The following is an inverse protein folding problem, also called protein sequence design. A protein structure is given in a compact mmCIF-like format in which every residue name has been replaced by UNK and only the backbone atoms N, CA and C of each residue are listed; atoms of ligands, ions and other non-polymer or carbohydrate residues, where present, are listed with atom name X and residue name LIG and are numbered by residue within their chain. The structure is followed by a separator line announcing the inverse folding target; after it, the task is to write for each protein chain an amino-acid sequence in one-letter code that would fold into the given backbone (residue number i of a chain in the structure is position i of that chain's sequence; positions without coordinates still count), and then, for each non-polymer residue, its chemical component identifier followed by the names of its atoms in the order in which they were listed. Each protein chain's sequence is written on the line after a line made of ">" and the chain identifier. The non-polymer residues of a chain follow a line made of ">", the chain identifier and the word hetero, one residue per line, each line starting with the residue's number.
data_IF_028117174090
#
_entry.id   IF_028117174090
#
_cell.length_a   1.000
_cell.length_b   1.000
_cell.length_c   1.000
_cell.angle_alpha   90.00
_cell.angle_beta   90.00
_cell.angle_gamma   90.00
#
_symmetry.space_group_name_H-M   'P 1'
#
loop_
_entity.id
_entity.type
_entity.pdbx_description
1 polymer ?
#
# COMPACT_ATOMS: atom_id res chain seq x y z
N UNK A 1 -0.03 2.27 -27.50
CA UNK A 1 -0.42 1.42 -28.24
C UNK A 1 0.58 -0.04 -28.67
N UNK A 2 1.81 0.80 -28.91
CA UNK A 2 2.37 -0.73 -29.08
C UNK A 2 1.75 -1.77 -28.03
N UNK A 3 1.85 -1.59 -26.83
CA UNK A 3 1.85 -2.73 -25.66
C UNK A 3 -0.19 -3.39 -26.51
N UNK A 4 -1.03 -2.95 -26.73
CA UNK A 4 -2.15 -3.89 -27.03
C UNK A 4 -1.90 -4.50 -28.39
N UNK A 5 -1.11 -3.86 -29.13
CA UNK A 5 -0.81 -4.75 -30.32
C UNK A 5 -0.07 -5.87 -29.91
N UNK A 6 1.12 -6.21 -29.18
CA UNK A 6 1.77 -6.98 -28.73
C UNK A 6 0.81 -8.07 -28.15
N UNK A 7 -0.42 -7.55 -27.46
CA UNK A 7 -1.26 -8.94 -26.17
C UNK A 7 -1.92 -9.54 -27.48
N UNK A 8 -2.26 -8.52 -28.64
CA UNK A 8 -3.23 -8.70 -29.97
C UNK A 8 -2.47 -10.12 -30.53
N UNK A 9 -1.46 -9.87 -30.92
CA UNK A 9 -0.19 -10.55 -31.98
C UNK A 9 -0.01 -12.44 -30.85
N UNK A 10 -0.13 -12.26 -29.83
CA UNK A 10 0.35 -13.21 -28.84
C UNK A 10 -1.07 -13.91 -28.97
N UNK A 11 -2.26 -13.44 -28.28
CA UNK A 11 -3.37 -13.84 -28.25
C UNK A 11 -3.49 -14.67 -29.66
N UNK A 12 -3.46 -14.29 -30.93
CA UNK A 12 -3.89 -15.18 -32.08
C UNK A 12 -2.98 -16.21 -32.28
N UNK A 13 -1.51 -16.15 -31.67
CA UNK A 13 -0.25 -17.22 -31.68
C UNK A 13 -0.83 -18.33 -30.73
N UNK A 14 -1.76 -18.03 -29.98
CA UNK A 14 -2.23 -19.08 -28.66
C UNK A 14 -3.08 -20.03 -29.77
N UNK A 15 -4.00 -18.93 -30.41
CA UNK A 15 -5.15 -19.36 -31.00
C UNK A 15 -4.93 -20.44 -32.25
N UNK A 16 -4.03 -20.04 -32.92
CA UNK A 16 -3.43 -20.64 -34.40
C UNK A 16 -2.83 -22.36 -33.66
N UNK A 17 -2.20 -22.21 -32.06
CA UNK A 17 -1.35 -23.49 -31.57
C UNK A 17 -2.75 -24.20 -31.09
N UNK A 18 -3.99 -23.89 -30.77
CA UNK A 18 -5.30 -24.56 -30.26
C UNK A 18 -5.40 -25.29 -31.49
N UNK A 19 -5.73 -24.47 -32.75
CA UNK A 19 -6.55 -24.79 -33.96
C UNK A 19 -5.85 -25.64 -34.74
N UNK A 20 -4.67 -25.82 -35.21
CA UNK A 20 -3.01 -26.46 -35.68
C UNK A 20 -3.30 -27.82 -35.14
N UNK A 21 -3.24 -27.64 -33.62
CA UNK A 21 -2.97 -29.07 -32.28
C UNK A 21 -3.81 -29.84 -32.31
N UNK A 22 -5.43 -29.34 -32.39
CA UNK A 22 -6.76 -29.99 -32.45
C UNK A 22 -6.75 -30.73 -33.82
N UNK A 23 -6.79 -29.74 -35.13
CA UNK A 23 -6.52 -30.49 -36.15
C UNK A 23 -5.57 -32.07 -36.58
N UNK A 24 -4.19 -31.40 -36.07
CA UNK A 24 -3.30 -32.68 -35.99
C UNK A 24 -3.45 -33.67 -35.03
N UNK A 25 -4.50 -33.77 -34.25
CA UNK A 25 -4.93 -34.76 -33.57
C UNK A 25 -6.12 -35.52 -33.91
N UNK A 26 -7.01 -34.87 -34.37
CA UNK A 26 -8.37 -35.73 -35.31
C UNK A 26 -7.27 -36.29 -36.69
N UNK A 27 -6.61 -36.06 -37.22
CA UNK A 27 -5.73 -36.61 -38.58
C UNK A 27 -4.99 -37.99 -37.98
N UNK A 28 -4.56 -37.53 -36.41
CA UNK A 28 -3.84 -38.94 -36.08
C UNK A 28 -4.51 -39.68 -35.35
N UNK A 29 -5.79 -39.44 -34.48
CA UNK A 29 -6.73 -40.63 -34.74
C UNK A 29 -7.19 -41.31 -35.89
N UNK A 30 -7.68 -40.75 -36.73
CA UNK A 30 -8.32 -41.33 -38.40
C UNK A 30 -7.17 -42.03 -38.57
N UNK A 31 -5.73 -41.93 -38.28
CA UNK A 31 -4.87 -42.73 -38.86
C UNK A 31 -4.17 -44.35 -38.27
N UNK A 32 -5.01 -44.35 -36.91
CA UNK A 32 -5.27 -45.26 -35.81
C UNK A 32 -3.71 -44.75 -34.98
N UNK A 33 -3.13 -43.61 -34.81
CA UNK A 33 -2.00 -43.42 -34.13
C UNK A 33 -2.55 -42.56 -32.68
N UNK A 34 -3.17 -43.31 -32.04
CA UNK A 34 -3.50 -42.97 -30.84
C UNK A 34 -2.69 -42.12 -29.82
N UNK A 35 -1.24 -42.63 -29.53
CA UNK A 35 -0.37 -42.01 -28.73
C UNK A 35 0.05 -40.63 -29.08
N UNK A 36 0.30 -40.44 -30.61
CA UNK A 36 0.24 -38.75 -31.15
C UNK A 36 -0.42 -37.92 -30.98
N UNK A 37 -2.06 -38.87 -31.03
CA UNK A 37 -3.25 -38.03 -30.91
C UNK A 37 -3.19 -37.35 -29.74
N UNK A 38 -3.54 -38.04 -28.77
CA UNK A 38 -3.43 -37.56 -27.40
C UNK A 38 -2.20 -36.46 -26.55
N UNK A 39 -1.14 -37.02 -27.22
CA UNK A 39 0.11 -35.66 -27.04
C UNK A 39 -0.42 -34.41 -27.67
N UNK A 40 -0.70 -34.06 -29.10
CA UNK A 40 -1.65 -33.18 -29.83
C UNK A 40 -2.67 -32.48 -28.94
N UNK A 41 -3.33 -33.55 -28.64
CA UNK A 41 -4.48 -32.99 -27.63
C UNK A 41 -3.97 -32.16 -26.36
N UNK A 42 -3.33 -32.67 -25.52
CA UNK A 42 -2.33 -32.16 -24.53
C UNK A 42 -1.71 -30.91 -24.58
N UNK A 43 -1.05 -30.71 -25.82
CA UNK A 43 -0.34 -29.50 -26.26
C UNK A 43 -1.77 -28.67 -26.81
N UNK A 44 -3.18 -28.72 -27.08
CA UNK A 44 -3.91 -27.71 -27.68
C UNK A 44 -4.36 -27.53 -26.40
N UNK A 45 -4.96 -28.11 -25.54
CA UNK A 45 -5.03 -27.64 -24.02
C UNK A 45 -4.28 -27.28 -23.40
N UNK A 46 -2.80 -27.15 -23.35
CA UNK A 46 -1.79 -26.38 -22.85
C UNK A 46 -1.76 -24.85 -23.08
N UNK A 47 -2.21 -24.87 -24.22
CA UNK A 47 -2.28 -23.06 -25.00
C UNK A 47 -3.22 -23.11 -25.21
N UNK A 48 -4.01 -23.29 -24.86
CA UNK A 48 -6.45 -23.13 -24.55
C UNK A 48 -6.22 -22.62 -23.39
N UNK A 49 -5.50 -22.99 -22.18
CA UNK A 49 -5.57 -22.81 -20.63
C UNK A 49 -5.70 -21.49 -20.66
N UNK A 50 -4.63 -20.46 -21.18
CA UNK A 50 -4.33 -19.36 -21.37
C UNK A 50 -5.45 -18.25 -21.84
N UNK A 51 -6.32 -18.70 -22.75
CA UNK A 51 -7.10 -18.00 -23.62
C UNK A 51 -8.43 -17.96 -22.56
N UNK A 52 -9.32 -19.01 -21.69
CA UNK A 52 -10.00 -18.97 -20.49
C UNK A 52 -9.60 -18.19 -19.67
N UNK A 53 -8.37 -17.30 -19.65
CA UNK A 53 -8.49 -15.92 -18.92
C UNK A 53 -9.78 -15.02 -18.60
N UNK A 54 -10.50 -14.67 -19.59
CA UNK A 54 -11.54 -13.73 -19.21
C UNK A 54 -12.93 -14.87 -18.68
N UNK A 55 -13.05 -15.74 -18.79
CA UNK A 55 -13.66 -17.08 -18.47
C UNK A 55 -13.80 -17.49 -17.06
N UNK A 56 -12.57 -17.44 -16.40
CA UNK A 56 -12.42 -17.80 -15.06
C UNK A 56 -13.01 -16.85 -14.56
N UNK A 57 -13.93 -17.44 -12.93
CA UNK A 57 -14.61 -16.26 -12.62
C UNK A 57 -13.32 -15.54 -11.78
N UNK A 58 -12.98 -14.47 -12.08
CA UNK A 58 -12.48 -13.57 -11.25
C UNK A 58 -13.27 -14.09 -9.49
N UNK A 59 -12.21 -14.41 -8.26
CA UNK A 59 -12.71 -14.23 -7.12
C UNK A 59 -13.05 -13.20 -6.96
N UNK A 60 -14.18 -12.84 -6.23
CA UNK A 60 -14.59 -11.26 -5.94
C UNK A 60 -13.80 -11.19 -4.79
N UNK A 61 -13.20 -10.20 -5.00
CA UNK A 61 -12.54 -9.35 -3.11
C UNK A 61 -13.63 -9.30 -2.28
N UNK A 62 -13.07 -10.63 -0.93
CA UNK A 62 -13.96 -10.93 -0.21
C UNK A 62 -14.10 -9.37 0.57
N UNK A 63 -15.20 -8.83 0.08
CA UNK A 63 -15.26 -7.43 0.62
C UNK A 63 -16.03 -7.19 2.26
N UNK A 64 -15.34 -7.86 3.29
CA UNK A 64 -15.64 -7.18 4.48
C UNK A 64 -15.77 -5.64 4.32
N UNK A 65 -16.82 -4.98 4.17
CA UNK A 65 -16.96 -3.66 4.47
C UNK A 65 -15.66 -3.09 5.24
N UNK A 66 -14.99 -1.93 4.47
CA UNK A 66 -13.62 -1.14 5.12
C UNK A 66 -14.41 -0.48 6.46
N UNK A 67 -13.43 -0.91 7.66
CA UNK A 67 -13.59 -0.40 8.55
C UNK A 67 -12.82 0.90 8.73
N UNK A 68 -13.76 1.71 9.39
CA UNK A 68 -12.70 3.21 10.10
C UNK A 68 -11.96 3.05 10.65
N UNK A 69 -10.56 3.85 9.39
CA UNK A 69 -9.60 4.59 10.63
C UNK A 69 -9.53 5.78 9.97
N UNK A 70 -8.98 6.41 11.52
CA UNK A 70 -9.17 8.12 11.06
C UNK A 70 -8.01 8.24 9.91
N UNK A 71 -8.18 9.24 9.03
CA UNK A 71 -7.23 9.76 8.11
C UNK A 71 -6.90 11.44 8.16
N UNK A 72 -5.61 11.66 8.03
CA UNK A 72 -5.14 13.09 7.60
C UNK A 72 -4.48 12.89 6.30
N UNK A 73 -4.63 14.44 5.39
CA UNK A 73 -4.50 14.40 4.01
C UNK A 73 -2.94 14.44 4.32
N UNK A 74 -1.96 14.20 3.46
CA UNK A 74 -0.51 14.91 3.23
C UNK A 74 -0.55 15.72 3.12
N UNK A 75 -0.38 17.37 3.49
CA UNK A 75 -0.51 18.42 2.83
C UNK A 75 1.07 18.75 2.01
N UNK A 76 1.04 19.87 0.72
CA UNK A 76 2.35 20.06 0.17
C UNK A 76 3.09 21.24 0.68
N UNK A 77 1.85 22.15 1.58
CA UNK A 77 2.92 23.41 2.06
C UNK A 77 3.71 23.60 3.16
N UNK A 78 5.01 24.15 3.37
CA UNK A 78 5.42 24.06 4.48
C UNK A 78 5.24 23.92 5.64
N UNK A 79 4.47 24.72 6.08
CA UNK A 79 3.59 25.09 7.14
C UNK A 79 2.91 23.92 7.80
N UNK A 80 2.09 23.90 6.82
CA UNK A 80 1.08 22.14 7.13
C UNK A 80 1.76 20.87 7.48
N UNK A 81 2.83 21.04 6.38
CA UNK A 81 4.21 19.44 6.54
C UNK A 81 4.46 19.96 7.83
N UNK A 82 5.33 20.79 8.42
CA UNK A 82 5.32 21.09 9.95
C UNK A 82 4.80 20.74 11.06
N UNK A 83 3.47 21.54 10.42
CA UNK A 83 1.68 20.74 11.63
C UNK A 83 1.84 19.07 11.71
N UNK A 84 1.56 19.16 10.60
CA UNK A 84 1.46 17.18 10.38
C UNK A 84 3.20 16.43 11.05
N UNK A 85 4.08 16.99 11.23
CA UNK A 85 4.90 16.32 11.64
C UNK A 85 5.19 16.36 12.97
N UNK A 86 4.93 17.47 13.66
CA UNK A 86 4.52 17.58 15.10
C UNK A 86 3.22 16.97 15.52
N UNK A 87 2.36 16.68 15.35
CA UNK A 87 1.54 15.76 15.51
C UNK A 87 1.60 14.50 15.45
N UNK A 88 2.40 13.80 14.71
CA UNK A 88 3.09 12.66 14.41
C UNK A 88 3.96 11.94 15.30
N UNK A 89 5.09 12.63 15.20
CA UNK A 89 6.60 12.72 16.26
C UNK A 89 6.38 13.53 17.19
N UNK A 90 5.50 14.29 18.13
CA UNK A 90 5.39 15.33 18.67
C UNK A 90 6.48 15.73 19.10
N UNK A 91 7.07 16.07 20.24
CA UNK A 91 8.01 16.63 20.59
C UNK A 91 9.41 16.21 20.82
N UNK A 92 9.98 15.15 19.66
CA UNK A 92 10.95 14.81 19.06
C UNK A 92 12.28 15.44 18.63
N UNK A 93 12.85 15.79 19.54
CA UNK A 93 13.72 17.45 18.84
C UNK A 93 14.44 16.37 18.24
N UNK A 94 15.27 15.24 17.70
CA UNK A 94 15.95 14.77 16.79
C UNK A 94 15.37 14.62 15.43
N UNK A 95 14.19 14.26 15.32
CA UNK A 95 12.74 14.09 14.22
C UNK A 95 13.00 15.22 13.94
N UNK A 96 12.53 16.15 14.80
CA UNK A 96 12.16 17.47 14.01
C UNK A 96 13.22 18.33 13.89
N UNK A 97 14.10 18.47 14.33
CA UNK A 97 15.57 19.06 13.45
C UNK A 97 15.58 18.18 12.05
N UNK A 98 15.73 17.34 11.93
CA UNK A 98 15.59 16.76 10.30
C UNK A 98 14.39 16.96 9.26
N UNK A 99 13.53 18.00 9.76
CA UNK A 99 12.49 18.19 9.04
C UNK A 99 12.40 19.19 8.95
N UNK A 100 12.87 20.24 9.90
CA UNK A 100 13.39 21.39 9.74
C UNK A 100 14.00 21.66 8.51
N UNK A 101 15.44 20.60 8.70
CA UNK A 101 16.73 20.30 7.57
C UNK A 101 15.88 20.69 6.22
N UNK A 102 15.54 19.58 6.04
CA UNK A 102 14.35 19.18 4.67
C UNK A 102 13.62 20.53 4.34
N UNK A 103 12.66 21.19 4.90
CA UNK A 103 11.87 22.19 4.85
C UNK A 103 12.80 23.14 4.63
N UNK A 104 13.83 23.72 5.31
CA UNK A 104 14.57 25.03 4.93
C UNK A 104 15.23 24.64 3.16
N UNK A 105 15.68 23.60 2.98
CA UNK A 105 16.71 23.47 1.75
C UNK A 105 16.75 21.84 1.29
N UNK A 106 15.32 21.65 0.63
CA UNK A 106 15.20 20.50 0.30
C UNK A 106 16.23 20.08 -0.51
N UNK A 107 16.49 20.39 -1.89
CA UNK A 107 18.00 20.18 -2.61
C UNK A 107 19.02 19.81 -1.79
N UNK A 108 19.30 20.35 -0.54
CA UNK A 108 20.61 20.04 0.31
C UNK A 108 20.35 19.00 1.21
N UNK A 109 18.84 19.08 1.38
CA UNK A 109 19.11 17.85 2.09
C UNK A 109 18.97 16.17 1.36
N UNK A 110 18.46 16.49 -0.42
CA UNK A 110 18.28 15.43 -0.67
C UNK A 110 19.47 14.92 -1.34
N UNK A 111 20.80 15.94 -1.40
CA UNK A 111 22.49 15.98 -1.83
C UNK A 111 22.86 14.76 -0.81
N UNK A 112 22.26 15.47 0.29
CA UNK A 112 22.89 14.79 1.74
C UNK A 112 22.64 13.25 1.78
N UNK A 113 21.35 13.07 1.98
CA UNK A 113 20.59 11.79 1.80
C UNK A 113 21.35 10.52 1.15
N UNK A 114 21.22 11.04 -0.22
CA UNK A 114 21.14 10.29 -0.82
C UNK A 114 22.80 9.68 -1.48
N UNK A 115 23.92 10.43 -0.45
CA UNK A 115 24.96 9.96 -0.25
C UNK A 115 25.60 9.02 0.87
N UNK A 116 24.52 9.26 2.01
CA UNK A 116 24.68 8.35 3.15
C UNK A 116 24.45 6.93 3.16
N UNK A 117 24.98 6.07 3.85
CA UNK A 117 24.91 5.06 3.49
C UNK A 117 23.65 4.74 5.09
N UNK A 118 22.39 4.47 4.28
CA UNK A 118 21.30 4.24 4.54
C UNK A 118 20.04 2.99 3.96
N UNK A 119 19.41 2.52 4.43
CA UNK A 119 18.21 1.51 4.17
C UNK A 119 17.17 2.36 2.79
N UNK A 120 17.27 3.66 2.94
CA UNK A 120 15.99 4.13 2.13
C UNK A 120 17.25 5.54 1.23
N UNK A 121 18.59 5.48 1.04
CA UNK A 121 19.25 5.87 0.19
C UNK A 121 18.52 6.02 -1.43
N UNK A 122 18.08 4.29 -1.80
CA UNK A 122 17.67 4.38 -3.05
C UNK A 122 15.96 5.25 -2.96
N UNK A 123 15.36 5.23 -2.23
CA UNK A 123 14.10 5.94 -1.82
C UNK A 123 14.37 7.07 -2.51
N UNK A 124 15.46 7.86 -1.67
CA UNK A 124 15.95 9.49 -1.79
C UNK A 124 16.23 10.03 -3.47
N UNK A 125 16.69 8.63 -3.94
CA UNK A 125 16.83 8.86 -5.59
C UNK A 125 15.85 9.01 -6.09
N UNK A 126 14.96 8.02 -6.17
CA UNK A 126 13.44 8.16 -7.00
C UNK A 126 13.00 9.39 -6.87
N UNK A 127 12.79 9.75 -5.17
CA UNK A 127 11.91 10.63 -5.48
C UNK A 127 12.95 12.21 -5.45
N UNK A 128 14.25 11.71 -5.54
CA UNK A 128 14.45 13.04 -6.32
C UNK A 128 14.93 13.37 -7.70
N UNK A 129 14.63 12.12 -8.46
CA UNK A 129 14.48 12.15 -10.07
C UNK A 129 13.06 12.51 -10.21
N UNK A 130 12.43 12.01 -9.71
CA UNK A 130 10.89 12.28 -9.97
C UNK A 130 10.18 13.52 -9.70
N UNK A 131 10.84 14.45 -8.55
CA UNK A 131 10.05 15.79 -8.49
C UNK A 131 11.45 16.82 -7.95
N UNK A 132 12.42 16.39 -8.23
CA UNK A 132 13.09 17.71 -8.38
C UNK A 132 12.65 18.94 -8.48
N UNK A 133 11.77 18.88 -9.83
CA UNK A 133 11.37 20.31 -10.47
C UNK A 133 10.08 20.65 -9.44
N UNK A 134 10.01 19.59 -8.82
CA UNK A 134 8.12 20.30 -7.57
C UNK A 134 8.47 20.21 -6.25
N UNK A 135 9.04 21.61 -5.79
CA UNK A 135 9.60 21.76 -4.75
C UNK A 135 8.89 21.35 -3.54
N UNK A 136 7.21 21.19 -3.55
CA UNK A 136 6.15 21.27 -2.63
C UNK A 136 6.24 19.94 -2.25
N UNK A 137 5.93 19.19 -3.65
CA UNK A 137 6.13 17.81 -3.52
C UNK A 137 7.06 16.84 -3.11
N UNK A 138 8.43 17.72 -3.28
CA UNK A 138 9.54 16.96 -3.11
C UNK A 138 9.64 16.72 -1.22
N UNK A 139 9.07 18.55 -0.94
CA UNK A 139 9.09 18.34 0.61
C UNK A 139 8.31 17.24 1.04
N UNK A 140 7.25 17.03 0.38
CA UNK A 140 5.60 16.32 0.82
C UNK A 140 6.28 14.58 1.23
N UNK A 141 6.90 14.49 -0.07
CA UNK A 141 7.34 12.66 -0.38
C UNK A 141 8.87 12.67 0.78
N UNK A 142 9.71 13.46 1.04
CA UNK A 142 10.59 13.66 1.72
C UNK A 142 10.36 13.92 3.53
N UNK A 143 9.18 14.05 3.78
CA UNK A 143 8.95 14.39 4.91
C UNK A 143 8.22 12.40 4.97
N UNK A 144 7.65 11.61 4.47
CA UNK A 144 7.28 10.62 4.70
C UNK A 144 8.31 9.78 5.07
N UNK A 145 9.48 9.76 4.67
CA UNK A 145 10.74 9.20 4.71
C UNK A 145 11.33 8.95 5.33
N UNK A 146 11.54 11.12 6.11
CA UNK A 146 12.44 11.11 7.13
C UNK A 146 11.51 10.90 8.81
N UNK A 147 10.62 10.68 8.54
CA UNK A 147 9.33 9.70 9.70
C UNK A 147 9.61 8.55 9.51
N UNK A 148 9.16 8.00 8.25
CA UNK A 148 9.37 6.50 8.71
C UNK A 148 11.04 6.10 8.78
N UNK A 149 12.20 6.55 8.60
CA UNK A 149 13.14 6.15 9.33
C UNK A 149 13.51 6.50 10.79
N UNK A 150 12.74 7.35 11.16
CA UNK A 150 12.50 7.85 12.06
C UNK A 150 11.59 6.89 13.29
N UNK A 151 11.38 5.84 12.84
CA UNK A 151 9.90 4.77 13.29
C UNK A 151 8.71 5.68 13.95
N UNK A 152 8.45 6.84 13.20
CA UNK A 152 7.39 7.45 13.60
C UNK A 152 6.09 6.89 12.88
N UNK A 153 6.37 6.74 11.77
CA UNK A 153 5.60 6.25 10.75
C UNK A 153 5.59 4.71 10.14
N UNK A 154 4.78 3.67 10.26
CA UNK A 154 5.06 2.95 8.90
C UNK A 154 4.87 2.82 7.69
N UNK A 155 5.32 2.07 6.62
CA UNK A 155 4.95 2.32 5.47
C UNK A 155 4.99 0.85 4.68
N UNK A 156 3.40 0.68 4.34
CA UNK A 156 2.84 -0.66 3.82
C UNK A 156 2.56 -0.73 2.75
N UNK A 157 3.08 -1.91 1.60
CA UNK A 157 2.32 -2.43 0.98
C UNK A 157 0.70 -2.40 1.19
N UNK A 158 -0.47 -2.45 -0.11
CA UNK A 158 -1.68 -2.47 0.29
C UNK A 158 -1.69 -4.36 0.26
N UNK A 159 -0.74 -4.95 0.37
CA UNK A 159 -0.59 -6.94 -0.14
C UNK A 159 0.34 -6.85 1.26
N UNK A 160 0.68 -6.29 2.26
CA UNK A 160 1.51 -6.40 3.40
C UNK A 160 1.01 -7.79 4.45
N UNK A 161 2.37 -8.70 4.55
CA UNK A 161 1.52 -9.82 5.75
C UNK A 161 1.59 -9.02 7.01
N UNK A 162 0.87 -9.92 7.94
CA UNK A 162 0.40 -10.14 8.67
C UNK A 162 1.68 -9.74 10.06
N UNK A 163 2.79 -10.73 9.74
CA UNK A 163 4.23 -10.71 10.62
C UNK A 163 4.69 -9.51 10.50
N UNK A 164 5.21 -8.60 9.25
CA UNK A 164 5.90 -7.55 8.82
C UNK A 164 4.99 -5.97 9.46
N UNK A 165 3.45 -6.36 9.52
CA UNK A 165 2.69 -5.05 9.90
C UNK A 165 2.84 -5.27 11.59
N UNK A 166 2.63 -6.24 12.05
CA UNK A 166 2.85 -6.40 13.68
C UNK A 166 4.56 -5.86 14.22
N UNK A 167 5.74 -6.44 13.40
CA UNK A 167 6.92 -5.70 13.40
C UNK A 167 6.80 -4.34 13.40
N UNK A 168 6.25 -3.85 12.17
CA UNK A 168 6.52 -2.20 11.93
C UNK A 168 5.86 -1.68 12.96
N UNK A 169 4.81 -2.01 12.99
CA UNK A 169 3.98 -1.73 13.96
C UNK A 169 4.34 -1.02 15.51
N UNK A 170 4.89 -2.58 15.84
CA UNK A 170 5.64 -2.70 17.23
C UNK A 170 6.71 -1.58 17.48
N UNK A 171 7.37 -1.16 16.41
CA UNK A 171 8.64 -0.90 16.30
C UNK A 171 8.63 0.91 16.34
N UNK A 172 7.45 1.30 16.36
CA UNK A 172 7.22 2.48 16.20
C UNK A 172 7.31 3.37 17.94
N UNK A 173 8.14 4.35 17.71
CA UNK A 173 8.59 5.11 18.48
C UNK A 173 7.29 5.61 19.70
N UNK A 174 6.03 5.60 19.04
CA UNK A 174 5.18 6.50 20.08
C UNK A 174 4.41 4.99 20.54
N UNK A 175 4.46 3.99 19.56
CA UNK A 175 3.90 2.44 20.32
C UNK A 175 5.30 1.98 21.51
N UNK A 176 6.21 2.43 21.17
CA UNK A 176 7.39 1.83 22.17
C UNK A 176 6.98 2.80 23.31
N UNK A 177 7.61 3.97 23.54
CA UNK A 177 7.34 5.16 24.54
C UNK A 177 5.81 4.87 25.39
N UNK A 178 4.74 3.97 24.68
CA UNK A 178 3.52 4.31 25.52
C UNK A 178 3.34 2.88 26.01
N UNK A 179 4.45 1.86 25.74
CA UNK A 179 3.79 0.39 25.89
C UNK A 179 2.41 0.23 24.94
N UNK A 180 1.70 0.29 24.32
CA UNK A 180 1.10 0.25 22.84
C UNK A 180 1.24 -1.30 23.08
N UNK A 181 0.30 -2.10 22.88
CA UNK A 181 0.11 -3.58 22.72
C UNK A 181 -0.37 -3.84 21.45
N UNK A 182 0.61 -4.55 20.69
CA UNK A 182 0.09 -5.24 19.29
C UNK A 182 0.47 -6.65 19.25
N UNK A 183 -0.75 -7.35 19.46
CA UNK A 183 -1.00 -8.95 19.94
C UNK A 183 -0.94 -9.29 18.53
N UNK A 184 -0.54 -10.08 17.96
CA UNK A 184 -0.20 -10.86 16.79
C UNK A 184 -1.81 -11.62 16.59
N UNK A 185 -1.46 -12.55 17.89
CA UNK A 185 -2.80 -13.63 18.02
C UNK A 185 -4.23 -12.82 17.61
N UNK A 186 -4.41 -11.81 18.20
CA UNK A 186 -5.78 -11.38 17.86
C UNK A 186 -6.05 -10.60 16.20
N UNK A 187 -5.07 -10.66 15.44
CA UNK A 187 -5.54 -10.22 13.89
C UNK A 187 -5.82 -11.34 13.43
N UNK A 188 -7.14 -10.97 12.35
CA UNK A 188 -7.27 -12.13 11.44
C UNK A 188 -6.02 -11.96 9.82
N UNK A 189 -5.27 -13.34 10.07
CA UNK A 189 -4.16 -13.40 9.63
C UNK A 189 -4.86 -13.08 7.64
N UNK A 190 -6.11 -12.98 7.40
CA UNK A 190 -6.74 -12.67 5.85
C UNK A 190 -7.22 -11.61 5.73
N UNK A 191 -6.82 -10.75 7.06
CA UNK A 191 -7.48 -9.66 6.77
C UNK A 191 -6.60 -8.57 6.29
N UNK A 192 -6.80 -7.30 6.13
CA UNK A 192 -6.11 -6.31 5.44
C UNK A 192 -5.45 -5.31 6.47
N UNK A 193 -4.48 -4.37 6.01
CA UNK A 193 -3.75 -3.31 6.68
C UNK A 193 -5.44 -2.39 7.31
N UNK A 194 -6.25 -1.95 6.99
CA UNK A 194 -7.58 -1.26 7.23
C UNK A 194 -7.83 -1.96 8.68
N UNK A 195 -7.93 -3.77 8.69
CA UNK A 195 -8.73 -4.57 9.11
C UNK A 195 -7.96 -4.36 11.19
N UNK A 196 -6.62 -4.45 10.30
CA UNK A 196 -5.81 -4.80 11.60
C UNK A 196 -5.53 -3.02 12.27
N UNK A 197 -5.59 -2.45 11.67
CA UNK A 197 -5.17 -0.67 12.47
C UNK A 197 -6.70 -0.54 12.97
N UNK A 198 -7.81 -1.17 12.59
CA UNK A 198 -9.33 -0.94 13.44
C UNK A 198 -9.09 -1.82 14.51
N UNK A 199 -8.88 -2.97 14.32
CA UNK A 199 -8.62 -3.95 15.69
C UNK A 199 -7.47 -3.19 16.66
N UNK A 200 -6.51 -2.56 16.13
CA UNK A 200 -5.54 -1.49 17.19
C UNK A 200 -6.25 -0.76 17.59
N UNK A 201 -7.27 -0.14 16.95
CA UNK A 201 -8.41 1.05 17.80
C UNK A 201 -8.76 0.99 18.59
N UNK A 202 -9.68 0.00 18.87
CA UNK A 202 -10.48 -1.03 19.63
C UNK A 202 -9.29 -1.12 20.96
N UNK A 203 -8.18 -1.28 20.68
CA UNK A 203 -7.29 -2.03 22.07
C UNK A 203 -6.53 -0.35 22.78
N UNK A 204 -5.99 0.39 21.69
CA UNK A 204 -5.46 2.06 22.27
C UNK A 204 -6.40 3.17 22.16
N UNK A 205 -7.63 3.07 21.87
CA UNK A 205 -8.41 4.06 22.50
C UNK A 205 -8.71 4.18 23.72
N UNK A 206 -9.16 3.28 24.53
CA UNK A 206 -8.56 3.17 25.97
C UNK A 206 -7.71 3.71 26.75
N UNK A 207 -6.55 3.37 26.23
CA UNK A 207 -5.42 4.24 26.59
C UNK A 207 -4.83 5.25 26.07
N UNK A 208 -5.58 6.28 25.37
CA UNK A 208 -5.54 7.71 24.88
C UNK A 208 -4.90 7.80 23.30
N UNK A 209 -4.85 6.27 22.21
CA UNK A 209 -4.32 6.39 21.00
C UNK A 209 -5.11 5.66 20.23
N UNK A 210 -4.92 6.24 18.52
CA UNK A 210 -5.07 5.60 17.82
C UNK A 210 -4.74 4.96 16.02
N UNK A 211 -4.28 4.01 15.77
CA UNK A 211 -3.75 4.23 14.15
C UNK A 211 -4.40 5.68 13.35
N UNK A 212 -3.77 5.85 12.95
CA UNK A 212 -4.65 6.71 11.65
C UNK A 212 -3.69 6.78 10.14
N UNK A 213 -4.29 6.87 9.25
CA UNK A 213 -3.80 7.04 7.74
C UNK A 213 -3.38 7.88 7.42
N UNK A 214 -2.09 8.54 6.67
CA UNK A 214 -1.37 9.24 6.34
C UNK A 214 -1.69 9.35 4.18
N UNK A 215 -3.37 9.82 4.12
CA UNK A 215 -3.58 9.83 2.81
C UNK A 215 -2.87 10.62 1.79
N UNK A 216 -2.47 9.56 0.98
CA UNK A 216 -1.01 10.30 -0.39
C UNK A 216 -1.47 10.00 -1.93
N UNK A 217 -3.14 9.99 -1.59
CA UNK A 217 -3.42 9.48 -3.17
C UNK A 217 -2.85 8.11 -3.35
N UNK A 218 -2.20 6.98 -3.19
CA UNK A 218 -1.34 6.10 -3.54
C UNK A 218 -2.20 4.98 -2.99
N UNK A 219 -1.32 3.74 -3.51
CA UNK A 219 -2.10 2.10 -2.84
C UNK A 219 -1.43 2.09 -1.66
N UNK A 220 -0.64 2.42 -1.42
CA UNK A 220 0.36 2.23 -0.19
C UNK A 220 -0.51 2.64 0.81
N UNK A 221 -0.19 2.19 2.22
CA UNK A 221 -0.81 2.46 3.63
C UNK A 221 0.26 3.29 4.46
N UNK A 222 0.29 4.38 4.67
CA UNK A 222 1.42 4.94 5.97
C UNK A 222 -0.07 5.63 6.95
N UNK A 223 0.71 5.02 8.04
CA UNK A 223 0.30 4.89 9.43
C UNK A 223 0.84 5.04 10.74
N UNK A 224 0.34 5.95 11.18
CA UNK A 224 0.91 6.95 12.28
C UNK A 224 0.23 6.17 13.29
N UNK A 225 0.58 6.20 15.08
CA UNK A 225 -0.20 6.83 15.99
C UNK A 225 -0.28 8.07 16.37
N UNK A 226 -1.54 8.05 16.68
CA UNK A 226 -1.95 9.47 17.52
C UNK A 226 -2.43 9.45 18.58
N UNK A 227 -2.96 10.80 19.42
CA UNK A 227 -2.90 10.81 20.47
C UNK A 227 -4.71 10.96 20.09
N UNK A 228 -5.62 9.90 20.75
CA UNK A 228 -7.09 9.57 20.64
C UNK A 228 -7.96 10.82 21.24
N UNK A 229 -8.77 12.14 20.40
CA UNK A 229 -9.47 13.10 20.70
C UNK A 229 -10.80 12.27 20.46
N UNK A 230 -11.32 12.20 21.38
CA UNK A 230 -12.51 11.45 21.38
C UNK A 230 -13.34 12.85 20.68
N UNK A 231 -14.35 12.78 19.15
CA UNK A 231 -14.76 13.97 18.99
C UNK A 231 -16.01 13.88 19.64
N UNK A 232 -16.22 15.25 19.91
CA UNK A 232 -17.16 15.62 20.87
C UNK A 232 -18.46 14.95 20.74
N UNK A 233 -20.06 15.00 21.13
CA UNK A 233 -20.87 13.94 20.79
C UNK A 233 -21.59 15.03 19.63
N UNK A 234 -22.19 14.60 18.61
CA UNK A 234 -23.15 15.62 17.89
C UNK A 234 -24.17 15.47 18.83
N UNK A 235 -24.27 16.94 19.59
CA UNK A 235 -25.42 16.80 20.21
C UNK A 235 -26.87 17.03 19.05
N UNK A 236 -27.61 16.07 19.53
CA UNK A 236 -28.60 16.42 18.46
C UNK A 236 -29.50 17.71 18.47
N UNK A 237 -29.28 18.29 17.23
CA UNK A 237 -29.56 19.59 16.96
C UNK A 237 -31.74 19.58 17.41
N UNK A 238 -31.27 20.13 18.02
CA UNK A 238 -32.67 19.91 18.53
C UNK A 238 -34.34 20.88 17.38
N UNK A 239 -34.36 20.24 16.87
CA UNK A 239 -35.16 21.04 15.82
C UNK A 239 -36.31 21.60 16.99
N UNK A 240 -35.80 22.72 17.19
CA UNK A 240 -36.55 24.22 17.33
C UNK A 240 -38.03 24.26 16.36
N UNK A 241 -39.40 23.87 16.35
CA UNK A 241 -40.02 24.02 15.47
C UNK A 241 -40.49 25.29 16.47
N UNK A 242 -40.95 26.28 15.64
CA UNK A 242 -41.52 27.63 16.11
C UNK A 242 -43.14 27.46 15.93
N UNK A 243 -43.79 27.50 16.53
CA UNK A 243 -45.05 27.61 16.50
C UNK A 243 -45.15 29.11 16.07
#
# INVERSE_FOLDING_TARGET
>A
MKEKLTEGCIMLVFIAFVVLGSTMAVNMFQQGAWVKGIICVLGALFFGFPLLGPFLPSAAPDTKPLPFVPQVNLPTDKDSLRELAKMLAGEEADVMQTVEELLESPEAFYSAQITRDGWYNDAYVDIWDMYHDQPDVLCSEGLLFVLAEAEVIAMFDWKEGLEEFVGQMTDLRRAQANNLPVPQEHFDEQADIPHWCNALNELWQPLGYNATFIDTDGDEYIVAVVQYTPSPPIDDISCTTQS
#
